data_IF_241996946058
#
_entry.id   IF_241996946058
#
_cell.length_a   1.000
_cell.length_b   1.000
_cell.length_c   1.000
_cell.angle_alpha   90.00
_cell.angle_beta   90.00
_cell.angle_gamma   90.00
#
_symmetry.space_group_name_H-M   'P 1'
#
loop_
_entity.id
_entity.type
_entity.pdbx_description
1 polymer ?
#
# COMPACT_ATOMS: atom_id res chain seq x y z
N UNK A 1 -9.21 -0.09 -23.39
CA UNK A 1 -7.84 0.33 -22.73
C UNK A 1 -8.90 1.20 -21.23
N UNK A 2 -9.63 1.81 -21.21
CA UNK A 2 -10.42 2.89 -20.48
C UNK A 2 -10.09 1.72 -18.88
N UNK A 3 -10.92 0.40 -19.11
CA UNK A 3 -10.68 -0.29 -17.81
C UNK A 3 -9.46 -0.59 -16.99
N UNK A 4 -8.45 -0.04 -17.57
CA UNK A 4 -6.70 -0.34 -17.08
C UNK A 4 -6.60 0.57 -16.81
N UNK A 5 -6.61 2.03 -17.54
CA UNK A 5 -6.09 3.39 -17.72
C UNK A 5 -6.72 3.81 -16.19
N UNK A 6 -8.35 3.75 -16.03
CA UNK A 6 -8.86 4.35 -15.04
C UNK A 6 -8.06 4.12 -13.62
N UNK A 7 -7.94 2.57 -13.24
CA UNK A 7 -7.30 2.52 -12.11
C UNK A 7 -6.05 2.63 -12.32
N UNK A 8 -5.11 2.94 -12.79
CA UNK A 8 -3.53 3.58 -13.05
C UNK A 8 -3.95 5.27 -12.43
N UNK A 9 -4.71 5.93 -13.00
CA UNK A 9 -5.00 7.26 -12.67
C UNK A 9 -5.63 7.20 -11.52
N UNK A 10 -6.07 6.56 -10.72
CA UNK A 10 -7.07 6.40 -9.69
C UNK A 10 -6.27 6.09 -8.76
N UNK A 11 -4.80 5.10 -8.77
CA UNK A 11 -3.93 4.78 -7.53
C UNK A 11 -2.96 5.78 -7.59
N UNK A 12 -2.49 6.60 -8.80
CA UNK A 12 -1.63 8.36 -8.52
C UNK A 12 -2.13 9.01 -8.03
N UNK A 13 -3.28 9.37 -8.21
CA UNK A 13 -4.25 9.95 -7.40
C UNK A 13 -4.39 10.04 -6.10
N UNK A 14 -3.99 8.64 -5.65
CA UNK A 14 -4.34 8.18 -4.21
C UNK A 14 -2.94 8.10 -3.29
N UNK A 15 -2.12 7.89 -4.22
CA UNK A 15 -0.47 8.13 -3.56
C UNK A 15 -0.07 9.67 -3.22
N UNK A 16 -0.40 10.76 -4.42
CA UNK A 16 0.07 11.64 -3.97
C UNK A 16 -1.28 12.18 -3.04
N UNK A 17 -2.14 11.97 -3.09
CA UNK A 17 -3.11 12.20 -1.88
C UNK A 17 -2.20 11.94 0.14
N UNK A 18 -1.97 10.71 -0.50
CA UNK A 18 -1.35 9.95 0.97
C UNK A 18 0.29 10.94 1.35
N UNK A 19 0.82 11.07 -0.03
CA UNK A 19 1.88 11.79 0.36
C UNK A 19 2.01 12.95 1.01
N UNK A 20 1.05 13.27 0.59
CA UNK A 20 0.46 15.35 1.07
C UNK A 20 0.06 15.07 2.20
N UNK A 21 -0.72 14.13 2.88
CA UNK A 21 -1.03 14.08 4.36
C UNK A 21 0.00 13.69 5.01
N UNK A 22 1.38 12.79 4.60
CA UNK A 22 2.45 12.24 5.53
C UNK A 22 2.85 13.59 5.42
N UNK A 23 3.52 14.70 4.32
CA UNK A 23 4.32 15.68 4.71
C UNK A 23 3.62 16.69 5.60
N UNK A 24 2.02 16.88 5.73
CA UNK A 24 1.64 17.64 6.76
C UNK A 24 1.55 17.67 7.68
N UNK A 25 1.44 16.20 8.06
CA UNK A 25 1.48 15.51 9.65
C UNK A 25 2.92 15.91 9.98
N UNK A 26 4.18 15.66 8.93
CA UNK A 26 5.78 15.34 9.44
C UNK A 26 5.99 16.79 9.44
N UNK A 27 5.81 18.23 8.77
CA UNK A 27 6.05 19.27 8.85
C UNK A 27 5.57 20.62 9.16
N UNK A 28 3.93 20.12 9.16
CA UNK A 28 2.94 21.30 8.89
C UNK A 28 1.97 21.42 10.02
N UNK A 29 1.99 19.58 11.11
CA UNK A 29 1.30 19.30 12.02
C UNK A 29 0.50 20.42 12.40
N UNK A 30 0.86 21.41 13.39
CA UNK A 30 0.59 22.26 14.13
C UNK A 30 -0.68 23.52 13.96
N UNK A 31 -0.08 23.81 12.40
CA UNK A 31 -1.10 24.56 11.31
C UNK A 31 -1.77 23.52 10.51
N UNK A 32 -1.77 22.68 10.65
CA UNK A 32 -2.84 22.03 9.85
C UNK A 32 -4.04 21.60 10.19
N UNK A 33 -5.40 21.22 9.54
CA UNK A 33 -6.40 20.51 10.29
C UNK A 33 -5.96 19.47 11.29
N UNK A 34 -5.06 18.40 11.02
CA UNK A 34 -4.79 17.51 11.84
C UNK A 34 -4.40 17.53 13.15
N UNK A 35 -4.42 19.31 13.35
CA UNK A 35 -3.86 19.58 15.31
C UNK A 35 -4.78 19.56 15.85
N UNK A 36 -5.94 19.93 14.79
CA UNK A 36 -7.43 19.95 15.36
C UNK A 36 -8.38 18.85 16.32
N UNK A 37 -7.88 17.35 15.52
CA UNK A 37 -8.49 16.34 16.02
C UNK A 37 -8.64 15.56 17.20
N UNK A 38 -9.00 15.43 17.88
CA UNK A 38 -9.41 14.74 18.87
C UNK A 38 -8.69 13.79 19.76
N UNK A 39 -7.47 13.15 18.92
CA UNK A 39 -6.19 12.08 19.21
C UNK A 39 -5.01 12.64 18.74
N UNK A 40 -4.61 13.08 19.35
CA UNK A 40 -3.06 13.70 19.03
C UNK A 40 -1.96 13.08 19.22
N UNK A 41 -2.24 11.68 20.15
CA UNK A 41 -1.70 10.33 20.32
C UNK A 41 -1.35 9.53 19.16
N UNK A 42 -2.30 9.74 17.90
CA UNK A 42 -2.34 9.05 16.45
C UNK A 42 -2.04 10.04 15.32
N UNK A 43 -2.50 11.11 15.56
CA UNK A 43 -2.29 12.35 14.52
C UNK A 43 -0.96 13.17 14.79
N UNK A 44 -0.66 13.05 15.90
CA UNK A 44 0.71 14.12 16.14
C UNK A 44 1.76 13.27 16.11
N UNK A 45 2.81 13.35 15.18
CA UNK A 45 4.37 12.46 14.92
C UNK A 45 4.92 12.72 15.88
N UNK A 46 5.21 13.15 16.85
CA UNK A 46 6.18 13.99 18.27
C UNK A 46 5.57 12.88 19.26
N UNK A 47 3.96 12.65 18.97
CA UNK A 47 3.78 11.30 20.79
C UNK A 47 3.35 10.45 19.61
N UNK A 48 2.13 10.12 18.62
CA UNK A 48 2.31 8.92 18.15
C UNK A 48 3.11 7.27 18.08
N UNK A 49 4.43 7.72 18.23
CA UNK A 49 5.73 7.03 18.01
C UNK A 49 5.77 6.11 19.34
N UNK A 50 4.91 6.25 20.59
CA UNK A 50 4.81 5.65 21.40
C UNK A 50 3.47 4.64 21.79
N UNK A 51 2.56 4.57 20.67
CA UNK A 51 1.72 3.48 20.28
C UNK A 51 2.32 2.33 20.05
N UNK A 52 3.50 2.45 19.61
CA UNK A 52 3.85 1.26 19.11
C UNK A 52 4.65 -0.20 20.44
N UNK A 53 4.65 0.85 21.75
CA UNK A 53 5.07 0.37 22.69
C UNK A 53 3.49 -0.09 23.68
N UNK A 54 3.91 -1.25 25.11
CA UNK A 54 2.41 -1.07 25.47
C UNK A 54 2.06 0.02 26.63
N UNK A 55 3.28 0.32 27.03
CA UNK A 55 3.17 1.15 28.30
C UNK A 55 4.26 2.43 28.44
N UNK A 56 4.73 2.59 27.19
CA UNK A 56 6.08 3.40 27.07
C UNK A 56 6.19 4.55 28.18
N UNK A 57 5.67 5.06 28.68
CA UNK A 57 5.49 6.12 29.74
C UNK A 57 5.52 5.60 30.94
N UNK A 58 5.04 4.08 31.17
CA UNK A 58 5.57 3.61 32.85
C UNK A 58 6.81 2.36 32.40
N UNK A 59 7.42 2.85 31.26
CA UNK A 59 8.96 1.89 30.92
C UNK A 59 8.82 0.83 30.52
N UNK A 60 7.31 0.28 29.80
CA UNK A 60 7.20 -0.63 29.04
C UNK A 60 7.36 -0.98 27.15
N UNK A 61 8.69 -0.86 27.16
CA UNK A 61 8.99 -0.86 25.95
C UNK A 61 8.74 -2.07 25.26
N UNK A 62 8.03 -3.32 25.20
CA UNK A 62 7.19 -4.32 24.83
C UNK A 62 6.58 -3.84 23.43
N UNK A 63 6.19 -4.20 22.39
CA UNK A 63 5.19 -4.44 21.58
C UNK A 63 3.50 -4.56 21.86
N UNK A 64 3.35 -3.05 21.73
CA UNK A 64 1.72 -2.85 22.15
C UNK A 64 0.43 -4.10 21.37
N UNK A 65 1.46 -4.42 20.24
CA UNK A 65 0.44 -5.85 19.82
C UNK A 65 1.82 -6.53 18.75
N UNK A 66 1.94 -7.51 18.40
CA UNK A 66 2.44 -8.59 16.94
C UNK A 66 2.82 -7.60 16.39
N UNK A 67 3.68 -7.39 15.91
CA UNK A 67 4.43 -6.30 15.06
C UNK A 67 4.03 -4.93 14.72
N UNK A 68 3.87 -4.16 16.13
CA UNK A 68 3.16 -2.59 16.08
C UNK A 68 4.57 -1.97 15.51
N UNK A 69 5.90 -2.65 15.58
CA UNK A 69 7.09 -1.95 15.27
C UNK A 69 7.40 -2.40 14.23
N UNK A 70 7.23 -2.87 13.41
CA UNK A 70 7.41 -3.31 11.92
C UNK A 70 6.38 -3.59 11.34
N UNK A 71 5.89 -4.32 10.55
CA UNK A 71 4.61 -4.62 9.62
C UNK A 71 3.32 -3.92 9.76
N UNK A 72 2.57 -4.09 10.89
CA UNK A 72 1.36 -3.40 11.80
C UNK A 72 1.80 -2.12 12.25
N UNK A 73 3.10 -1.54 11.48
CA UNK A 73 3.28 0.34 12.09
C UNK A 73 2.49 1.02 11.75
N UNK A 74 1.40 0.80 10.74
CA UNK A 74 0.70 1.64 9.95
C UNK A 74 -0.41 1.86 10.79
N UNK A 75 -0.44 1.20 11.91
CA UNK A 75 -2.06 1.08 13.29
C UNK A 75 -1.78 1.90 14.01
N UNK A 76 -0.13 1.81 14.00
CA UNK A 76 0.13 2.74 15.60
C UNK A 76 -0.67 4.65 14.95
N UNK A 77 0.27 5.21 14.06
CA UNK A 77 0.05 6.42 13.97
C UNK A 77 -0.66 6.67 12.11
N UNK A 78 -1.09 7.81 12.10
CA UNK A 78 -1.52 8.14 10.98
C UNK A 78 -0.41 8.02 9.78
N UNK A 79 0.86 8.76 10.28
CA UNK A 79 2.12 8.90 9.06
C UNK A 79 2.40 7.63 8.60
N UNK A 80 2.58 6.53 9.46
CA UNK A 80 2.77 5.33 8.76
C UNK A 80 1.54 4.91 8.09
N UNK A 81 0.66 5.19 8.34
CA UNK A 81 -0.33 4.48 7.84
C UNK A 81 -0.12 5.77 6.60
N UNK A 82 -0.58 6.60 6.26
CA UNK A 82 -0.60 7.70 5.25
C UNK A 82 0.61 6.63 3.83
N UNK A 83 1.66 6.61 4.86
CA UNK A 83 2.75 6.04 3.73
C UNK A 83 2.76 4.44 3.10
N UNK A 84 1.84 3.76 4.29
CA UNK A 84 1.27 2.52 3.89
C UNK A 84 0.70 2.46 2.39
N UNK A 85 -0.09 3.50 2.84
CA UNK A 85 -1.35 3.47 1.51
C UNK A 85 -0.81 4.23 0.12
N UNK A 86 0.30 5.35 0.16
CA UNK A 86 0.98 5.66 -0.70
C UNK A 86 1.43 4.66 -1.36
N UNK A 87 2.84 3.57 -0.86
CA UNK A 87 3.51 3.03 -1.07
C UNK A 87 2.55 1.75 -1.97
N UNK A 88 1.26 1.61 -1.04
CA UNK A 88 0.32 0.62 -1.53
C UNK A 88 -0.14 0.89 -2.73
N UNK A 89 -1.12 2.30 -3.25
CA UNK A 89 -1.28 2.79 -4.06
C UNK A 89 -0.04 2.67 -5.20
N UNK A 90 1.14 2.93 -5.21
CA UNK A 90 1.94 3.18 -6.29
C UNK A 90 2.52 1.52 -6.49
N UNK A 91 2.28 0.70 -5.86
CA UNK A 91 2.45 -0.77 -6.17
C UNK A 91 1.18 -1.36 -7.18
N UNK A 92 -0.17 -0.71 -6.54
CA UNK A 92 -1.01 -1.35 -7.48
C UNK A 92 -1.03 -0.75 -9.00
N UNK A 93 -0.74 0.46 -8.99
CA UNK A 93 -0.29 1.43 -10.12
C UNK A 93 0.28 0.67 -11.31
N UNK A 94 1.70 0.18 -10.21
CA UNK A 94 2.28 -0.51 -11.61
C UNK A 94 1.84 -1.70 -11.91
N UNK A 95 1.75 -2.31 -10.72
CA UNK A 95 0.52 -3.79 -11.49
C UNK A 95 -0.54 -3.45 -12.77
N UNK A 96 -1.15 -2.35 -12.28
CA UNK A 96 -2.03 -2.27 -13.70
C UNK A 96 -1.70 -1.79 -14.89
N UNK A 97 -0.22 -1.36 -14.62
CA UNK A 97 0.25 -0.55 -15.83
C UNK A 97 1.64 -2.18 -16.13
N UNK A 98 2.20 -2.92 -15.78
CA UNK A 98 2.25 -3.82 -16.35
C UNK A 98 1.44 -4.56 -17.19
N UNK A 99 0.25 -5.06 -16.62
CA UNK A 99 -0.74 -5.30 -17.33
C UNK A 99 -1.48 -4.51 -18.09
N UNK A 100 -1.42 -3.28 -18.38
CA UNK A 100 -1.81 -2.53 -19.36
C UNK A 100 -0.40 -3.37 -20.64
N UNK A 101 0.58 -2.92 -20.35
CA UNK A 101 1.72 -3.12 -21.33
C UNK A 101 1.84 -4.77 -22.04
N UNK A 102 1.30 -5.44 -21.25
CA UNK A 102 0.96 -6.96 -21.53
C UNK A 102 -0.15 -7.04 -22.39
N UNK A 103 -1.23 -6.20 -22.60
CA UNK A 103 -2.38 -6.43 -23.35
C UNK A 103 -1.79 -5.64 -24.80
N UNK A 104 -0.86 -4.56 -25.04
CA UNK A 104 -0.79 -4.25 -25.73
C UNK A 104 -0.12 -5.35 -26.88
N UNK A 105 1.35 -5.92 -25.80
CA UNK A 105 2.20 -6.45 -26.51
C UNK A 105 1.47 -7.92 -27.35
N UNK A 106 0.21 -8.41 -26.67
CA UNK A 106 -0.80 -9.10 -27.08
C UNK A 106 -1.69 -8.72 -28.18
N UNK A 107 -1.95 -7.95 -28.66
CA UNK A 107 -2.94 -7.18 -29.30
C UNK A 107 -2.09 -6.98 -30.90
N UNK A 108 -0.56 -6.28 -30.46
CA UNK A 108 0.12 -6.37 -31.39
C UNK A 108 0.68 -7.97 -32.04
N UNK A 109 1.43 -8.29 -31.13
CA UNK A 109 1.66 -9.57 -32.04
C UNK A 109 0.18 -10.32 -33.31
N UNK A 110 -1.12 -10.20 -32.76
CA UNK A 110 -2.36 -11.10 -33.57
C UNK A 110 -2.39 -10.05 -34.74
N UNK A 111 -2.18 -8.80 -34.90
CA UNK A 111 -2.13 -8.44 -36.41
C UNK A 111 -0.71 -8.33 -37.33
N UNK A 112 0.44 -8.83 -36.62
CA UNK A 112 1.70 -9.34 -37.51
C UNK A 112 1.92 -10.43 -37.82
N UNK A 113 0.76 -11.53 -37.75
CA UNK A 113 0.49 -12.71 -38.26
C UNK A 113 1.78 -14.31 -38.09
N UNK A 114 2.57 -14.02 -37.54
CA UNK A 114 3.99 -15.05 -37.64
C UNK A 114 3.27 -16.04 -36.19
N UNK A 115 3.53 -17.37 -36.78
CA UNK A 115 3.22 -18.13 -35.80
C UNK A 115 4.08 -18.99 -34.66
N UNK A 116 4.48 -18.16 -33.68
CA UNK A 116 5.01 -17.73 -32.42
C UNK A 116 4.54 -18.12 -31.05
N UNK A 117 3.56 -19.03 -31.07
CA UNK A 117 2.29 -19.27 -29.70
C UNK A 117 3.15 -20.53 -29.05
N UNK A 118 3.14 -20.11 -27.70
CA UNK A 118 3.02 -21.18 -26.76
C UNK A 118 3.62 -20.78 -25.52
N UNK A 119 5.04 -20.28 -25.88
CA UNK A 119 5.98 -19.47 -23.97
C UNK A 119 5.65 -18.11 -23.27
N UNK A 120 5.13 -17.54 -23.71
CA UNK A 120 4.77 -16.03 -22.88
C UNK A 120 3.70 -16.02 -22.46
N UNK A 121 2.37 -17.02 -23.01
CA UNK A 121 1.58 -16.78 -21.80
C UNK A 121 1.30 -17.61 -20.58
N UNK A 122 1.99 -18.64 -20.57
CA UNK A 122 1.73 -18.68 -19.08
C UNK A 122 3.12 -18.40 -18.33
N UNK A 123 4.01 -17.45 -18.90
CA UNK A 123 4.75 -17.05 -17.79
C UNK A 123 4.49 -15.66 -17.19
N UNK A 124 3.67 -14.98 -17.85
CA UNK A 124 3.16 -13.73 -17.42
C UNK A 124 2.04 -13.77 -16.63
N UNK A 125 1.24 -14.98 -16.79
CA UNK A 125 -0.02 -15.10 -16.22
C UNK A 125 0.23 -15.93 -14.87
N UNK A 126 1.12 -17.11 -14.87
CA UNK A 126 1.91 -16.99 -13.59
C UNK A 126 2.45 -16.30 -12.95
N UNK A 127 3.25 -15.09 -13.39
CA UNK A 127 4.02 -14.30 -12.58
C UNK A 127 3.06 -12.77 -11.77
N UNK A 128 1.69 -12.59 -12.51
CA UNK A 128 1.21 -11.97 -12.44
C UNK A 128 -0.45 -12.83 -11.35
N UNK A 129 -0.64 -13.64 -11.44
CA UNK A 129 -1.20 -14.78 -10.60
C UNK A 129 -0.11 -14.90 -9.05
N UNK A 130 1.34 -15.26 -9.03
CA UNK A 130 1.96 -15.38 -7.80
C UNK A 130 2.29 -14.04 -7.56
N UNK A 131 2.17 -12.84 -7.85
CA UNK A 131 2.33 -11.46 -7.20
C UNK A 131 0.81 -11.56 -6.30
N UNK A 132 -0.01 -11.81 -6.56
CA UNK A 132 -2.00 -11.61 -6.53
C UNK A 132 -2.04 -12.42 -5.59
N UNK A 133 -1.64 -14.23 -5.41
CA UNK A 133 -1.60 -14.82 -4.49
C UNK A 133 -0.45 -14.42 -3.64
N UNK A 134 0.31 -14.09 -3.69
CA UNK A 134 1.35 -13.65 -2.94
C UNK A 134 0.50 -12.28 -1.76
N UNK A 135 0.04 -11.45 -2.47
CA UNK A 135 -0.70 -10.02 -1.74
C UNK A 135 -1.82 -10.41 -1.06
N UNK A 136 -2.66 -11.72 -1.71
CA UNK A 136 -4.13 -11.96 -1.11
C UNK A 136 -4.15 -13.02 0.14
N UNK A 137 -2.87 -13.96 -0.22
CA UNK A 137 -2.77 -15.15 1.10
C UNK A 137 -1.74 -13.78 2.02
N UNK A 138 -0.93 -12.91 1.47
CA UNK A 138 -0.45 -11.90 2.75
C UNK A 138 -1.93 -11.47 3.46
N UNK A 139 -2.99 -10.72 3.01
CA UNK A 139 -4.07 -10.42 3.07
C UNK A 139 -4.82 -11.10 4.23
N UNK A 140 -4.95 -12.64 3.82
CA UNK A 140 -5.40 -13.60 4.21
C UNK A 140 -5.18 -13.84 5.39
N UNK A 141 -3.44 -14.50 5.59
CA UNK A 141 -2.90 -14.59 6.97
C UNK A 141 -3.24 -13.60 7.57
N UNK A 142 -3.39 -12.25 7.48
CA UNK A 142 -3.97 -11.09 7.88
C UNK A 142 -4.98 -11.15 8.70
N UNK A 143 -6.44 -11.21 8.00
CA UNK A 143 -7.79 -11.41 8.00
C UNK A 143 -7.96 -12.63 9.29
N UNK A 144 -6.78 -13.51 9.28
CA UNK A 144 -7.04 -14.68 10.08
C UNK A 144 -6.50 -14.12 11.45
N UNK A 145 -4.98 -13.54 11.50
CA UNK A 145 -4.50 -13.08 12.44
C UNK A 145 -4.87 -11.95 13.43
N UNK A 146 -6.05 -11.35 12.95
CA UNK A 146 -6.88 -10.04 13.22
C UNK A 146 -8.13 -10.52 13.99
N UNK A 147 -8.58 -12.08 13.71
CA UNK A 147 -10.03 -12.66 13.97
C UNK A 147 -9.15 -14.22 15.21
N UNK A 148 -7.99 -14.34 15.19
CA UNK A 148 -7.67 -15.26 16.68
C UNK A 148 -6.85 -14.58 17.57
#
# INVERSE_FOLDING_TARGET
MHKIIIPILLFVFIAGMAKGVSDTLQFHYGTSVFSSFQNEQWWNPEVSWKNKYRDYDNGDNREAYLLSRSLLVWRTDAWHLAQTIETGAWVLAVLFAIRLGYWRRITQSREGGEGGWFGGMHVARFFCASILVFYIGFLALYGWLLLS
#
